data_IF_389728236855
#
_entry.id   IF_389728236855
#
_cell.length_a   1.000
_cell.length_b   1.000
_cell.length_c   1.000
_cell.angle_alpha   90.00
_cell.angle_beta   90.00
_cell.angle_gamma   90.00
#
_symmetry.space_group_name_H-M   'P 1'
#
loop_
_entity.id
_entity.type
_entity.pdbx_description
1 polymer ?
#
# COMPACT_ATOMS: atom_id res chain seq x y z
N UNK A 1 15.41 -3.55 27.74
CA UNK A 1 13.91 -3.32 27.87
C UNK A 1 13.43 -1.83 26.32
N UNK A 2 14.05 -1.92 25.63
CA UNK A 2 13.33 -1.30 24.62
C UNK A 2 12.11 -0.80 24.40
N UNK A 3 11.85 0.50 25.08
CA UNK A 3 10.33 0.88 25.04
C UNK A 3 9.97 0.73 23.52
N UNK A 4 9.25 0.13 22.60
CA UNK A 4 8.63 0.20 21.57
C UNK A 4 7.46 1.76 21.64
N UNK A 5 8.56 2.89 21.35
CA UNK A 5 7.30 4.14 21.55
C UNK A 5 6.18 3.87 20.47
N UNK A 6 5.03 3.63 21.51
CA UNK A 6 3.80 3.78 20.78
C UNK A 6 3.55 5.36 19.61
N UNK A 7 4.04 5.36 18.80
CA UNK A 7 3.78 5.82 17.83
C UNK A 7 2.56 5.38 16.79
N UNK A 8 1.73 6.42 17.25
CA UNK A 8 0.19 6.50 16.75
C UNK A 8 0.79 7.68 15.31
N UNK A 9 1.49 7.22 14.13
CA UNK A 9 1.49 8.31 12.89
C UNK A 9 1.06 7.50 11.35
N UNK A 10 -0.21 8.16 11.81
CA UNK A 10 -1.26 8.19 10.23
C UNK A 10 -0.48 7.23 9.07
N UNK A 11 -1.45 6.50 9.09
CA UNK A 11 -1.54 5.72 8.06
C UNK A 11 -2.67 6.43 7.24
N UNK A 12 -2.32 6.97 6.21
CA UNK A 12 -3.20 7.37 5.04
C UNK A 12 -2.66 7.03 3.85
N UNK A 13 -4.10 6.45 2.96
CA UNK A 13 -3.58 5.79 1.42
C UNK A 13 -4.21 7.02 0.83
N UNK A 14 -3.70 7.60 -0.15
CA UNK A 14 -3.59 8.70 -0.77
C UNK A 14 -4.19 8.06 -2.62
N UNK A 15 -5.07 8.62 -2.80
CA UNK A 15 -5.76 8.20 -4.16
C UNK A 15 -5.33 8.72 -5.28
N UNK A 16 -4.59 8.67 -6.49
CA UNK A 16 -3.86 9.31 -7.35
C UNK A 16 -4.13 9.40 -8.89
N UNK A 17 -5.62 9.27 -9.45
CA UNK A 17 -6.23 9.23 -10.30
C UNK A 17 -5.16 9.59 -11.88
N UNK A 18 -4.72 8.63 -12.53
CA UNK A 18 -4.37 8.65 -13.63
C UNK A 18 -5.51 9.05 -14.64
N UNK A 19 -5.49 9.82 -15.61
CA UNK A 19 -6.28 9.81 -16.46
C UNK A 19 -6.34 8.52 -17.76
N UNK A 20 -7.35 7.62 -17.57
CA UNK A 20 -7.72 6.82 -18.71
C UNK A 20 -7.82 7.38 -19.74
N UNK A 21 -6.88 6.77 -21.15
CA UNK A 21 -7.13 8.10 -22.60
C UNK A 21 -8.63 7.91 -22.73
N UNK A 22 -9.47 8.60 -22.94
CA UNK A 22 -10.56 8.49 -22.98
C UNK A 22 -10.28 8.68 -24.74
N UNK A 23 -10.93 7.62 -25.13
CA UNK A 23 -11.61 7.68 -26.58
C UNK A 23 -12.78 8.57 -26.93
N UNK A 24 -12.71 9.43 -27.69
CA UNK A 24 -14.01 10.43 -27.74
C UNK A 24 -14.56 9.78 -29.27
N UNK A 25 -15.91 9.40 -29.11
CA UNK A 25 -16.36 9.44 -29.74
C UNK A 25 -17.88 10.11 -29.62
N UNK A 26 -18.44 11.52 -30.58
CA UNK A 26 -19.76 12.11 -29.68
C UNK A 26 -20.84 11.42 -30.56
N UNK A 27 -21.76 11.26 -29.58
CA UNK A 27 -23.36 11.96 -30.61
C UNK A 27 -24.30 11.98 -29.04
N UNK A 28 -25.01 12.93 -28.92
CA UNK A 28 -25.92 13.00 -27.73
C UNK A 28 -27.14 12.58 -28.58
N UNK A 29 -27.93 12.03 -27.68
CA UNK A 29 -29.47 11.76 -27.60
C UNK A 29 -30.38 12.20 -26.19
N UNK A 30 -31.14 12.73 -26.35
CA UNK A 30 -31.79 13.64 -25.01
C UNK A 30 -33.20 12.55 -25.56
N UNK A 31 -33.40 11.76 -24.26
CA UNK A 31 -34.89 11.02 -23.25
C UNK A 31 -34.90 10.17 -23.14
N UNK A 32 -34.91 9.75 -21.82
CA UNK A 32 -35.06 8.55 -21.17
C UNK A 32 -34.85 8.99 -19.44
N UNK A 33 -35.73 9.32 -18.66
CA UNK A 33 -35.59 9.42 -17.25
C UNK A 33 -36.11 8.37 -16.37
N UNK A 34 -35.30 7.99 -15.42
CA UNK A 34 -35.92 7.59 -14.14
C UNK A 34 -35.73 5.66 -14.31
N UNK A 35 -34.37 5.41 -14.39
CA UNK A 35 -34.10 4.53 -12.71
C UNK A 35 -32.26 4.76 -13.37
N UNK A 36 -32.19 4.71 -11.54
CA UNK A 36 -31.26 5.26 -11.06
C UNK A 36 -29.53 4.28 -11.72
N UNK A 37 -28.13 4.65 -11.70
CA UNK A 37 -27.55 4.05 -12.25
C UNK A 37 -26.80 3.48 -10.97
N UNK A 38 -27.57 2.33 -10.15
CA UNK A 38 -26.62 1.17 -9.74
C UNK A 38 -26.27 1.09 -10.76
N UNK A 39 -25.33 0.36 -11.08
CA UNK A 39 -24.37 -0.64 -12.03
C UNK A 39 -24.17 0.30 -13.27
N UNK A 40 -23.28 1.08 -13.08
CA UNK A 40 -22.00 1.37 -14.14
C UNK A 40 -20.58 1.60 -13.08
N UNK A 41 -20.29 0.75 -11.80
CA UNK A 41 -19.02 0.56 -10.91
C UNK A 41 -18.35 -0.39 -12.55
N UNK A 42 -17.80 0.41 -13.34
CA UNK A 42 -16.74 0.31 -14.35
C UNK A 42 -16.32 -0.97 -14.01
N UNK A 43 -16.12 -1.71 -14.85
CA UNK A 43 -14.94 -3.10 -14.39
C UNK A 43 -13.66 -2.59 -13.98
N UNK A 44 -12.74 -1.52 -13.43
CA UNK A 44 -11.33 -1.35 -13.08
C UNK A 44 -11.33 -1.86 -12.35
N UNK A 45 -10.65 -2.99 -12.65
CA UNK A 45 -9.71 -3.52 -11.24
C UNK A 45 -8.63 -2.35 -10.87
N UNK A 46 -9.04 -1.74 -9.67
CA UNK A 46 -7.85 -0.70 -9.01
C UNK A 46 -7.12 -1.97 -8.91
N UNK A 47 -5.78 -1.70 -8.88
CA UNK A 47 -4.49 -1.87 -8.34
C UNK A 47 -4.00 -0.83 -7.66
N UNK A 48 -3.36 -1.68 -6.31
CA UNK A 48 -2.51 -1.22 -5.44
C UNK A 48 -0.96 -0.93 -5.38
N UNK A 49 -0.03 0.17 -5.32
CA UNK A 49 1.05 0.30 -4.96
C UNK A 49 1.12 0.47 -3.32
N UNK A 50 1.91 -0.58 -2.78
CA UNK A 50 1.87 -0.69 -1.45
C UNK A 50 3.42 -0.13 -0.90
N UNK A 51 3.49 1.43 -0.28
CA UNK A 51 4.58 2.26 0.05
C UNK A 51 5.17 1.58 1.63
N UNK A 52 5.91 1.32 1.97
CA UNK A 52 6.88 1.05 2.89
C UNK A 52 7.93 2.00 3.07
N UNK A 53 7.87 3.08 4.25
CA UNK A 53 8.79 3.91 4.71
C UNK A 53 9.63 3.02 5.84
N UNK A 54 10.67 2.94 5.70
CA UNK A 54 11.63 2.05 6.65
C UNK A 54 12.49 2.43 7.22
N UNK A 55 12.89 2.77 8.23
CA UNK A 55 14.23 2.96 8.81
C UNK A 55 14.15 2.22 10.17
N UNK A 56 15.92 1.43 9.92
CA UNK A 56 16.04 0.74 10.88
C UNK A 56 15.22 -0.58 11.50
N UNK A 57 14.16 -1.08 10.28
CA UNK A 57 13.53 -2.00 10.77
C UNK A 57 13.68 -3.35 10.91
N UNK A 58 15.08 -3.42 10.21
CA UNK A 58 15.57 -4.81 10.25
C UNK A 58 14.43 -6.45 9.80
N UNK A 59 14.46 -6.99 10.66
CA UNK A 59 13.85 -8.15 10.65
C UNK A 59 11.97 -7.95 10.45
N UNK A 60 11.62 -7.05 11.09
CA UNK A 60 10.14 -6.14 11.19
C UNK A 60 10.16 -5.66 9.43
N UNK A 61 10.77 -5.40 8.73
CA UNK A 61 10.37 -5.17 7.47
C UNK A 61 10.37 -6.10 6.56
N UNK A 62 10.95 -7.21 6.92
CA UNK A 62 10.79 -8.42 5.90
C UNK A 62 9.33 -9.21 6.47
N UNK A 63 9.00 -9.05 7.51
CA UNK A 63 7.44 -9.73 8.26
C UNK A 63 6.39 -8.61 7.17
N UNK A 64 6.60 -7.32 7.33
CA UNK A 64 5.44 -6.53 6.89
C UNK A 64 5.11 -6.96 5.07
N UNK A 65 6.37 -7.13 4.67
CA UNK A 65 6.44 -7.32 3.15
C UNK A 65 5.72 -8.79 2.54
N UNK A 66 6.14 -9.78 3.65
CA UNK A 66 5.50 -10.46 3.68
C UNK A 66 3.84 -10.91 3.93
N UNK A 67 3.77 -10.17 4.65
CA UNK A 67 2.40 -9.91 5.16
C UNK A 67 1.36 -9.42 4.20
N UNK A 68 1.83 -8.30 3.81
CA UNK A 68 1.27 -6.74 2.74
C UNK A 68 1.35 -8.09 1.24
N UNK A 69 1.80 -9.02 0.85
CA UNK A 69 2.08 -9.92 0.10
C UNK A 69 1.22 -11.25 0.31
N UNK A 70 0.79 -12.16 1.54
CA UNK A 70 0.25 -12.85 1.69
C UNK A 70 -1.47 -12.44 1.87
N UNK A 71 -1.88 -11.37 2.54
CA UNK A 71 -3.12 -10.87 2.77
C UNK A 71 -3.38 -9.86 1.47
N UNK A 72 -3.05 -9.84 0.21
CA UNK A 72 -3.33 -9.14 -0.63
C UNK A 72 -3.82 -10.00 -2.25
N UNK A 73 -4.85 -9.69 -2.95
CA UNK A 73 -5.19 -10.78 -3.64
C UNK A 73 -4.11 -10.42 -5.16
N UNK A 74 -3.25 -11.35 -5.34
CA UNK A 74 -2.46 -11.14 -6.61
C UNK A 74 -2.84 -10.04 -7.84
N UNK A 75 -4.45 -10.23 -7.76
CA UNK A 75 -4.86 -9.30 -9.19
C UNK A 75 -4.88 -7.56 -8.76
N UNK A 76 -4.94 -7.30 -7.43
CA UNK A 76 -5.11 -6.28 -6.43
C UNK A 76 -3.55 -5.61 -6.36
N UNK A 77 -2.72 -6.26 -6.13
CA UNK A 77 -1.32 -5.30 -5.86
C UNK A 77 -0.30 -5.38 -6.80
N UNK A 78 0.06 -4.77 -7.46
CA UNK A 78 0.46 -3.89 -8.18
C UNK A 78 2.74 -4.06 -8.00
N UNK A 79 2.15 -3.48 -6.72
CA UNK A 79 4.00 -3.62 -6.22
C UNK A 79 3.94 -3.33 -4.35
N UNK A 80 5.06 -3.70 -4.15
CA UNK A 80 5.46 -3.33 -2.69
C UNK A 80 6.82 -2.59 -3.27
N UNK A 81 6.17 -1.19 -2.90
CA UNK A 81 8.00 -0.28 -2.73
C UNK A 81 8.49 -0.11 -1.43
N UNK A 82 9.21 -0.58 -0.84
CA UNK A 82 10.29 -0.31 0.51
C UNK A 82 11.26 0.97 -0.23
N UNK A 83 10.98 1.88 0.86
CA UNK A 83 12.07 2.94 0.51
C UNK A 83 12.84 2.91 2.13
N UNK A 84 14.16 2.43 1.94
CA UNK A 84 15.25 2.67 2.87
C UNK A 84 15.43 3.80 3.34
N UNK A 85 15.16 4.28 4.38
CA UNK A 85 16.03 6.08 4.62
C UNK A 85 17.16 6.01 5.83
N UNK A 86 18.07 5.43 4.56
CA UNK A 86 19.42 5.04 5.68
C UNK A 86 19.88 4.11 6.45
N UNK A 87 19.06 3.24 6.61
CA UNK A 87 19.14 2.18 7.53
C UNK A 87 20.84 1.84 7.61
N UNK A 88 21.56 1.16 8.68
CA UNK A 88 22.35 1.06 9.27
C UNK A 88 21.85 -0.58 9.88
N UNK A 89 22.71 -1.95 9.05
CA UNK A 89 22.97 -2.10 7.59
C UNK A 89 22.27 -1.47 7.30
N UNK A 90 22.21 -1.42 5.17
CA UNK A 90 21.47 -1.07 4.15
C UNK A 90 20.37 -2.44 4.23
N UNK A 91 18.87 -2.30 4.00
CA UNK A 91 17.54 -3.11 4.25
C UNK A 91 18.21 -4.11 2.98
N UNK A 92 18.76 -3.61 1.87
CA UNK A 92 19.31 -4.40 0.55
C UNK A 92 20.33 -5.70 0.89
N UNK A 93 21.07 -5.17 1.91
CA UNK A 93 21.79 -6.59 3.34
C UNK A 93 20.95 -7.54 3.80
N UNK A 94 20.16 -6.59 4.45
CA UNK A 94 19.16 -7.60 5.57
C UNK A 94 18.16 -8.79 5.12
N UNK A 95 17.69 -7.91 3.70
CA UNK A 95 16.73 -8.65 3.28
C UNK A 95 17.16 -9.65 2.61
N UNK A 96 16.55 -10.96 2.67
CA UNK A 96 16.63 -12.23 2.13
C UNK A 96 16.48 -11.96 0.61
N UNK A 97 17.74 -13.03 -0.26
CA UNK A 97 18.16 -12.62 -2.30
C UNK A 97 16.89 -12.47 -2.91
N UNK A 98 15.64 -13.34 -2.79
CA UNK A 98 14.56 -13.04 -3.72
C UNK A 98 13.70 -11.85 -3.71
N UNK A 99 14.16 -11.09 -2.52
CA UNK A 99 14.32 -9.38 -2.71
C UNK A 99 14.86 -8.42 -3.15
N UNK A 100 16.23 -9.17 -3.47
CA UNK A 100 17.54 -8.16 -3.86
C UNK A 100 17.46 -7.64 -5.36
N UNK A 101 17.15 -8.93 -6.13
CA UNK A 101 16.86 -9.06 -7.19
C UNK A 101 16.19 -8.26 -8.37
N UNK A 102 15.29 -7.35 -7.35
CA UNK A 102 14.41 -6.18 -8.64
C UNK A 102 15.43 -4.88 -8.90
N UNK A 103 16.67 -4.77 -8.71
CA UNK A 103 17.45 -3.95 -8.94
C UNK A 103 17.62 -4.19 -10.79
N UNK A 104 16.76 -3.01 -11.29
CA UNK A 104 17.09 -3.12 -12.55
C UNK A 104 16.34 -2.96 -13.76
N UNK A 105 15.14 -3.65 -13.44
CA UNK A 105 13.92 -3.86 -14.89
C UNK A 105 12.64 -4.98 -13.65
N UNK A 106 11.64 -3.99 -14.07
CA UNK A 106 10.14 -5.03 -13.96
C UNK A 106 10.53 -6.46 -14.93
N UNK A 107 10.66 -7.59 -14.14
CA UNK A 107 10.21 -8.66 -14.66
C UNK A 107 9.27 -9.09 -14.52
N UNK A 108 8.23 -9.36 -15.52
CA UNK A 108 7.00 -10.29 -15.08
C UNK A 108 7.07 -11.73 -14.14
N UNK A 109 7.82 -12.14 -13.96
CA UNK A 109 7.76 -13.28 -13.46
C UNK A 109 6.59 -13.70 -12.16
N UNK A 110 6.75 -15.07 -11.76
CA UNK A 110 5.50 -15.26 -10.71
C UNK A 110 6.09 -15.09 -9.25
N UNK A 111 7.11 -13.84 -9.19
CA UNK A 111 7.44 -13.05 -8.17
C UNK A 111 7.39 -12.67 -7.36
N UNK A 112 7.65 -11.92 -6.00
CA UNK A 112 6.44 -10.81 -4.89
C UNK A 112 7.21 -9.70 -5.81
N UNK A 113 6.57 -8.99 -6.19
CA UNK A 113 6.57 -7.63 -6.67
C UNK A 113 7.23 -6.59 -6.15
N UNK A 114 8.27 -6.43 -5.34
CA UNK A 114 9.40 -6.11 -4.71
C UNK A 114 9.95 -4.80 -4.96
N UNK A 115 10.08 -3.32 -5.11
CA UNK A 115 11.11 -2.34 -5.00
C UNK A 115 11.77 -1.88 -3.94
N UNK A 116 12.70 -2.13 -4.23
CA UNK A 116 14.00 -1.31 -2.79
C UNK A 116 14.18 0.11 -3.38
N UNK A 117 13.97 1.12 -3.37
CA UNK A 117 14.38 2.55 -3.19
C UNK A 117 15.75 2.78 -1.74
N UNK A 118 16.75 3.48 -2.28
CA UNK A 118 17.34 3.72 -0.98
C UNK A 118 17.80 5.17 -1.16
N UNK A 119 17.48 5.88 0.26
CA UNK A 119 18.52 7.28 0.74
C UNK A 119 19.50 6.79 1.38
N UNK A 120 20.99 7.71 0.94
CA UNK A 120 22.24 7.63 1.18
C UNK A 120 22.06 7.90 2.93
N UNK A 121 21.24 9.14 3.15
CA UNK A 121 21.01 9.25 4.85
C UNK A 121 19.65 9.35 4.89
N UNK A 122 19.53 9.37 6.34
CA UNK A 122 17.87 9.54 6.40
C UNK A 122 17.96 10.88 6.57
N UNK A 123 16.32 10.88 5.56
CA UNK A 123 15.56 12.16 5.25
C UNK A 123 14.38 12.22 6.15
N UNK A 124 13.94 11.30 7.05
CA UNK A 124 12.67 11.29 7.61
C UNK A 124 11.24 10.85 6.87
N UNK A 125 10.31 10.20 8.12
CA UNK A 125 9.21 9.60 7.34
C UNK A 125 8.64 10.53 5.95
N UNK A 126 8.37 11.73 6.00
CA UNK A 126 7.80 12.33 4.95
C UNK A 126 8.17 12.20 3.36
N UNK A 127 9.51 12.53 3.63
CA UNK A 127 10.89 12.17 2.23
C UNK A 127 10.70 11.04 1.96
N UNK A 128 10.18 10.04 2.90
CA UNK A 128 10.68 8.21 2.79
C UNK A 128 9.50 8.31 1.88
N UNK A 129 8.38 8.68 2.89
CA UNK A 129 6.95 8.55 1.66
C UNK A 129 6.32 9.31 0.45
N UNK A 130 7.22 10.65 0.16
CA UNK A 130 7.28 10.94 -0.82
C UNK A 130 8.13 10.57 -1.97
N UNK A 131 9.14 10.11 -1.36
CA UNK A 131 9.84 8.99 -2.39
C UNK A 131 9.17 7.67 -3.23
N UNK A 132 8.58 7.31 -2.34
CA UNK A 132 8.03 5.83 -2.63
C UNK A 132 6.52 6.24 -2.95
N UNK A 133 5.74 7.25 -3.10
CA UNK A 133 4.74 7.96 -3.98
C UNK A 133 4.88 8.36 -5.15
N UNK A 134 5.89 8.95 -5.17
CA UNK A 134 6.43 9.68 -6.69
C UNK A 134 6.83 8.47 -7.44
N UNK A 135 7.29 7.15 -7.22
CA UNK A 135 7.39 6.09 -7.86
C UNK A 135 6.27 4.95 -7.92
N UNK A 136 4.95 4.67 -6.98
CA UNK A 136 3.85 4.14 -7.73
C UNK A 136 3.37 4.30 -9.21
N UNK A 137 2.73 3.09 -9.17
CA UNK A 137 2.65 3.30 -10.86
C UNK A 137 1.37 2.70 -10.39
N UNK A 138 0.79 1.84 -9.28
CA UNK A 138 -0.82 1.39 -9.55
C UNK A 138 -1.46 2.75 -9.23
N UNK A 139 -2.82 2.26 -9.49
CA UNK A 139 -3.94 3.19 -9.45
C UNK A 139 -4.42 3.70 -8.14
N UNK A 140 -4.08 3.10 -7.07
CA UNK A 140 -4.29 3.49 -5.72
C UNK A 140 -2.65 3.62 -4.80
N UNK A 141 -2.54 4.35 -4.08
CA UNK A 141 -0.88 4.36 -3.21
C UNK A 141 -1.61 4.05 -1.66
N UNK A 142 -1.12 2.86 -1.24
CA UNK A 142 -1.57 3.10 -0.25
C UNK A 142 0.04 2.79 1.02
N UNK A 143 -0.49 3.68 1.50
CA UNK A 143 0.94 3.79 2.54
C UNK A 143 0.92 3.40 3.93
N UNK A 144 1.96 1.94 4.38
CA UNK A 144 1.74 1.16 5.19
C UNK A 144 3.13 1.56 5.98
N UNK A 145 2.97 1.92 7.33
CA UNK A 145 4.47 1.46 8.26
C UNK A 145 5.19 0.23 8.23
N UNK A 146 6.52 0.11 8.28
CA UNK A 146 7.23 -1.04 8.13
C UNK A 146 7.32 -2.17 8.71
N UNK A 147 6.40 -2.18 9.72
CA UNK A 147 5.89 -2.94 10.79
C UNK A 147 4.60 -3.48 11.06
N UNK A 148 4.10 -3.56 10.36
CA UNK A 148 2.43 -3.48 10.20
C UNK A 148 2.05 -4.99 9.85
N UNK A 149 0.90 -5.76 9.84
CA UNK A 149 0.53 -7.35 9.54
C UNK A 149 -1.04 -6.59 9.27
N UNK A 150 -0.87 -6.37 7.81
CA UNK A 150 -2.44 -6.27 7.38
C UNK A 150 -3.90 -7.61 7.60
N UNK A 151 -4.75 -7.08 7.51
CA UNK A 151 -5.88 -8.68 8.01
C UNK A 151 -5.79 -8.87 6.56
N UNK A 152 -6.45 -10.41 6.63
CA UNK A 152 -7.26 -11.08 5.06
C UNK A 152 -8.55 -10.32 4.29
N UNK A 153 -8.31 -9.40 3.31
CA UNK A 153 -9.50 -8.46 2.93
C UNK A 153 -9.86 -7.13 3.02
N UNK A 154 -8.49 -6.84 4.01
CA UNK A 154 -8.25 -5.59 4.04
C UNK A 154 -8.36 -4.46 2.82
N UNK A 155 -7.85 -5.09 1.54
CA UNK A 155 -7.69 -4.14 0.32
C UNK A 155 -9.19 -3.97 -0.18
N UNK A 156 -10.40 -5.44 -0.28
CA UNK A 156 -11.23 -5.30 -0.68
C UNK A 156 -11.98 -4.28 0.64
N UNK A 157 -11.76 -3.95 1.77
CA UNK A 157 -12.82 -3.33 2.56
C UNK A 157 -12.38 -1.98 2.38
N UNK A 158 -11.10 -1.98 2.17
CA UNK A 158 -10.36 -0.28 1.64
C UNK A 158 -10.80 0.30 0.55
N UNK A 159 -11.03 -0.36 -0.61
CA UNK A 159 -11.38 -0.17 -1.97
C UNK A 159 -12.97 0.18 -1.88
N UNK A 160 -13.65 -0.72 -1.25
CA UNK A 160 -15.17 -0.54 -1.08
C UNK A 160 -15.33 0.92 -0.05
N UNK A 161 -15.17 1.43 0.70
CA UNK A 161 -14.54 2.58 1.39
C UNK A 161 -14.73 3.68 0.54
N UNK A 162 -13.36 3.45 -0.27
CA UNK A 162 -13.00 4.76 -1.25
C UNK A 162 -14.02 4.46 -2.55
N UNK A 163 -14.25 4.12 -2.73
CA UNK A 163 -15.76 3.69 -4.00
C UNK A 163 -17.29 4.03 -3.22
N UNK A 164 -17.48 4.35 -1.94
CA UNK A 164 -18.40 5.11 -1.35
C UNK A 164 -18.43 6.16 -1.23
N UNK A 165 -17.14 6.85 -0.86
CA UNK A 165 -16.81 8.26 -0.45
C UNK A 165 -17.08 8.58 -1.83
N UNK A 166 -16.73 8.54 -3.44
CA UNK A 166 -17.00 8.38 -4.33
C UNK A 166 -16.20 9.79 -4.81
N UNK A 167 -15.35 10.42 -4.88
CA UNK A 167 -14.67 11.27 -4.98
C UNK A 167 -12.89 10.65 -4.54
N UNK A 168 -11.92 11.11 -5.99
CA UNK A 168 -10.68 11.28 -5.71
C UNK A 168 -9.81 12.21 -4.82
N UNK A 169 -10.25 12.86 -4.18
CA UNK A 169 -9.89 13.72 -3.30
C UNK A 169 -10.51 12.96 -1.32
N UNK A 170 -10.58 11.84 -1.49
CA UNK A 170 -10.95 11.33 -0.50
C UNK A 170 -9.90 10.27 0.27
N UNK A 171 -9.15 10.09 1.69
CA UNK A 171 -7.83 9.75 1.67
C UNK A 171 -9.17 8.27 3.08
N UNK A 172 -9.22 7.26 2.76
CA UNK A 172 -9.39 6.31 3.77
C UNK A 172 -8.44 5.77 5.04
N UNK A 173 -8.61 5.65 5.97
CA UNK A 173 -7.57 5.53 7.22
C UNK A 173 -8.39 4.59 7.63
N UNK A 174 -7.39 3.10 7.85
CA UNK A 174 -7.87 2.05 8.63
C UNK A 174 -8.18 2.38 10.11
N UNK A 175 -9.00 1.30 10.98
CA UNK A 175 -8.44 1.32 11.92
C UNK A 175 -6.87 0.63 12.59
N UNK A 176 -6.01 1.09 13.35
CA UNK A 176 -4.93 0.52 13.42
C UNK A 176 -5.17 -0.40 15.35
N UNK A 177 -4.92 -1.49 15.17
CA UNK A 177 -5.35 -2.16 16.29
C UNK A 177 -3.36 -2.84 16.65
N UNK A 178 -3.13 -3.21 17.49
CA UNK A 178 -1.84 -3.33 18.62
C UNK A 178 -1.39 -5.17 17.71
N UNK A 179 -0.27 -5.21 17.34
CA UNK A 179 0.21 -6.14 17.02
C UNK A 179 1.56 -6.79 17.80
N UNK A 180 1.43 -7.61 18.19
CA UNK A 180 2.50 -8.86 19.33
C UNK A 180 3.93 -8.81 18.77
N UNK A 181 5.06 -8.16 18.97
CA UNK A 181 6.20 -7.84 17.86
C UNK A 181 6.98 -9.77 17.81
N UNK A 182 6.79 -10.52 19.16
CA UNK A 182 7.15 -11.29 19.08
C UNK A 182 6.24 -12.41 17.94
N UNK A 183 5.46 -12.92 18.41
CA UNK A 183 4.51 -13.97 17.69
C UNK A 183 3.59 -13.31 16.24
N UNK A 184 3.89 -11.81 16.31
CA UNK A 184 3.31 -11.61 14.75
C UNK A 184 1.49 -11.35 14.55
N UNK A 185 0.79 -11.59 15.92
CA UNK A 185 -0.36 -11.78 15.64
C UNK A 185 -1.27 -10.73 16.74
N UNK A 186 -2.13 -10.25 16.08
CA UNK A 186 -3.39 -8.85 16.77
C UNK A 186 -3.10 -9.27 18.09
N UNK A 187 -2.66 -8.09 18.37
CA UNK A 187 -3.65 -8.39 20.22
C UNK A 187 -5.26 -7.91 20.28
N UNK A 188 -6.10 -8.65 21.06
CA UNK A 188 -7.23 -8.35 20.98
C UNK A 188 -7.49 -7.38 21.60
N UNK A 189 -8.11 -5.76 21.20
CA UNK A 189 -8.70 -5.14 22.06
C UNK A 189 -9.86 -5.48 22.66
N UNK A 190 -9.84 -4.68 23.97
CA UNK A 190 -11.43 -4.82 24.85
C UNK A 190 -12.54 -4.80 24.36
N UNK A 191 -12.29 -4.16 23.10
CA UNK A 191 -13.44 -3.32 22.45
C UNK A 191 -14.24 -4.75 21.62
N UNK A 192 -13.62 -5.63 21.67
CA UNK A 192 -13.93 -7.07 20.59
C UNK A 192 -14.83 -7.64 20.98
N UNK A 193 -14.96 -7.83 22.26
CA UNK A 193 -15.96 -8.95 22.96
C UNK A 193 -17.40 -8.03 22.81
#
# INVERSE_FOLDING_TARGET
>A
AAAIATSTFLLGACYVERPTALVSNGRQDTRASIVAPLLQASDHIETLSVVLPCAFEGAFAQKTIDSVWRHTKPHRLKEIIVVDDGSIPPLSLTLPQPLRLLRGGFEPGPGLPVRLIRHNKTRGLIAAKKTGGDAAEGDVIVFFDCHVKPRDGWEDAFLKQMHRAGDHRTMVVPTITSLDPDSWEEIPSAASQ
#
